data_IF_413690773695
#
_entry.id   IF_413690773695
#
_cell.length_a   1.000
_cell.length_b   1.000
_cell.length_c   1.000
_cell.angle_alpha   90.00
_cell.angle_beta   90.00
_cell.angle_gamma   90.00
#
_symmetry.space_group_name_H-M   'P 1'
#
loop_
_entity.id
_entity.type
_entity.pdbx_description
1 polymer ?
#
# COMPACT_ATOMS: atom_id res chain seq x y z
N UNK A 1 21.44 -12.03 9.84
CA UNK A 1 21.97 -11.19 11.44
C UNK A 1 21.27 -11.72 12.28
N UNK A 2 19.97 -12.63 12.80
CA UNK A 2 19.51 -13.22 13.63
C UNK A 2 18.81 -11.61 14.55
N UNK A 3 18.10 -10.79 13.84
CA UNK A 3 17.20 -9.77 14.29
C UNK A 3 15.56 -10.22 13.79
N UNK A 4 15.21 -9.87 14.67
CA UNK A 4 13.30 -9.98 14.18
C UNK A 4 13.28 -7.91 13.81
N UNK A 5 12.41 -7.47 12.82
CA UNK A 5 12.30 -6.68 12.59
C UNK A 5 10.70 -6.33 12.77
N UNK A 6 10.53 -5.03 13.76
CA UNK A 6 8.93 -4.75 13.42
C UNK A 6 8.80 -3.50 12.78
N UNK A 7 7.95 -3.60 11.95
CA UNK A 7 8.01 -2.04 11.37
C UNK A 7 6.28 -1.63 11.36
N UNK A 8 6.42 -0.65 12.11
CA UNK A 8 5.49 -0.02 12.55
C UNK A 8 4.94 1.13 11.78
N UNK A 9 3.39 1.27 11.62
CA UNK A 9 3.03 2.41 11.01
C UNK A 9 2.60 3.10 12.20
N UNK A 10 2.71 4.90 12.31
CA UNK A 10 2.62 5.79 13.09
C UNK A 10 1.98 7.27 12.40
N UNK A 11 1.11 7.79 13.58
CA UNK A 11 0.64 9.00 13.04
C UNK A 11 -0.57 9.13 12.27
N UNK A 12 -1.32 7.41 12.33
CA UNK A 12 -2.52 7.36 12.01
C UNK A 12 -2.27 7.59 10.48
N UNK A 13 -3.82 8.22 9.11
CA UNK A 13 -3.37 7.95 7.99
C UNK A 13 -3.40 9.58 7.57
N UNK A 14 -3.17 10.52 8.35
CA UNK A 14 -3.06 11.72 8.51
C UNK A 14 -1.95 12.11 8.05
N UNK A 15 -1.14 13.61 8.13
CA UNK A 15 -0.13 14.20 7.05
C UNK A 15 1.15 13.46 8.17
N UNK A 16 0.72 13.35 9.76
CA UNK A 16 1.58 12.72 10.32
C UNK A 16 2.25 11.47 9.83
N UNK A 17 1.52 10.17 9.17
CA UNK A 17 1.86 9.33 9.40
C UNK A 17 3.04 8.97 8.65
N UNK A 18 3.95 7.43 9.19
CA UNK A 18 5.23 7.16 8.72
C UNK A 18 5.04 6.18 9.48
N UNK A 19 6.43 5.57 8.85
CA UNK A 19 7.51 4.24 9.14
C UNK A 19 8.19 4.28 10.11
N UNK A 20 7.88 3.37 11.19
CA UNK A 20 8.76 3.21 12.35
C UNK A 20 9.44 1.80 12.51
N UNK A 21 10.91 1.67 12.76
CA UNK A 21 11.61 0.34 12.80
C UNK A 21 11.99 -0.06 13.82
N UNK A 22 11.26 -1.01 14.37
CA UNK A 22 12.34 -1.69 16.21
C UNK A 22 13.05 -3.33 15.63
N UNK A 23 13.94 -3.42 15.90
CA UNK A 23 14.52 -4.53 15.77
C UNK A 23 15.08 -5.44 17.17
N UNK A 24 14.90 -6.94 17.59
CA UNK A 24 14.94 -7.34 18.61
C UNK A 24 15.66 -8.89 18.38
N UNK A 25 16.59 -9.30 19.01
CA UNK A 25 17.21 -10.56 19.06
C UNK A 25 16.05 -11.78 19.27
N UNK A 26 15.04 -11.22 20.35
CA UNK A 26 13.91 -12.16 20.82
C UNK A 26 12.60 -11.74 20.03
N UNK A 27 11.67 -12.74 19.50
CA UNK A 27 10.41 -12.47 18.60
C UNK A 27 9.90 -11.44 19.86
N UNK A 28 9.74 -11.85 21.56
CA UNK A 28 8.66 -11.22 22.35
C UNK A 28 9.83 -9.56 22.93
N UNK A 29 10.60 -9.12 21.95
CA UNK A 29 11.57 -8.33 22.83
C UNK A 29 12.17 -8.25 24.01
N UNK A 30 12.97 -7.31 24.12
CA UNK A 30 12.64 -6.00 23.92
C UNK A 30 13.26 -5.49 22.57
N UNK A 31 12.42 -5.07 22.02
CA UNK A 31 12.94 -4.18 20.52
C UNK A 31 13.61 -2.98 21.27
N UNK A 32 14.62 -2.85 20.44
CA UNK A 32 15.50 -1.39 20.18
C UNK A 32 15.15 -0.87 18.88
N UNK A 33 14.59 0.71 19.12
CA UNK A 33 14.39 1.55 18.39
C UNK A 33 15.61 1.46 17.11
N UNK A 34 15.03 2.17 15.74
CA UNK A 34 15.86 2.73 14.79
C UNK A 34 16.53 3.61 15.08
N UNK A 35 17.65 4.29 14.74
CA UNK A 35 18.00 5.68 15.03
C UNK A 35 18.35 6.70 13.49
N UNK A 36 17.33 5.65 12.76
CA UNK A 36 16.83 6.20 11.64
C UNK A 36 15.08 6.60 11.44
N UNK A 37 14.79 6.02 12.39
CA UNK A 37 13.17 6.56 12.62
C UNK A 37 12.88 8.26 12.75
N UNK A 38 11.80 8.44 11.87
CA UNK A 38 10.96 7.43 10.81
C UNK A 38 11.81 6.84 9.60
N UNK A 39 11.88 5.88 9.32
CA UNK A 39 12.28 5.41 8.12
C UNK A 39 11.51 5.84 7.03
N UNK A 40 10.53 6.50 6.92
CA UNK A 40 9.20 6.87 5.81
C UNK A 40 8.64 7.94 6.51
N UNK A 41 8.36 8.93 6.19
CA UNK A 41 7.71 9.76 6.84
C UNK A 41 7.41 10.96 5.42
N UNK A 42 6.70 11.47 4.82
CA UNK A 42 6.77 13.43 3.94
C UNK A 42 6.72 14.08 5.00
N UNK A 43 7.95 15.32 4.93
CA UNK A 43 8.44 16.05 6.34
C UNK A 43 7.97 17.62 4.94
N UNK A 44 7.64 18.07 3.95
CA UNK A 44 7.44 19.04 3.47
C UNK A 44 5.85 18.75 3.01
N UNK A 45 4.79 19.50 3.54
CA UNK A 45 3.57 19.74 3.79
C UNK A 45 3.52 20.58 1.92
N UNK A 46 4.15 20.87 1.52
CA UNK A 46 4.06 21.31 -0.03
C UNK A 46 4.30 19.97 -0.95
N UNK A 47 5.11 18.86 -0.90
CA UNK A 47 5.66 18.04 -1.40
C UNK A 47 3.91 17.42 -2.22
N UNK A 48 3.95 17.04 -4.03
CA UNK A 48 2.70 16.23 -4.65
C UNK A 48 2.95 15.10 -3.17
N UNK A 49 3.49 13.99 -2.73
CA UNK A 49 2.97 12.77 -2.41
C UNK A 49 3.23 13.16 -0.33
N UNK A 50 1.55 12.54 -0.01
CA UNK A 50 1.61 12.86 1.52
C UNK A 50 0.72 11.80 1.96
N UNK A 51 1.13 11.62 3.35
CA UNK A 51 0.68 10.31 4.07
C UNK A 51 1.20 9.40 4.23
N UNK A 52 2.63 9.36 3.76
CA UNK A 52 3.50 8.13 3.42
C UNK A 52 3.51 6.95 4.43
N UNK A 53 3.14 5.93 4.04
CA UNK A 53 3.26 4.69 5.56
C UNK A 53 2.85 3.82 5.32
N UNK A 54 2.56 2.96 6.65
CA UNK A 54 2.13 1.38 6.61
C UNK A 54 2.91 0.30 5.36
N UNK A 55 4.30 0.52 5.27
CA UNK A 55 4.93 0.10 4.12
C UNK A 55 5.08 -1.35 4.65
N UNK A 56 5.87 -2.04 4.09
CA UNK A 56 6.18 -3.98 3.78
C UNK A 56 7.48 -3.44 2.80
N UNK A 57 8.55 -4.41 3.59
CA UNK A 57 9.58 -4.75 3.00
C UNK A 57 9.29 -6.01 1.87
N UNK A 58 10.01 -6.04 0.65
CA UNK A 58 9.77 -6.74 -0.45
C UNK A 58 11.64 -6.95 -1.02
N UNK A 59 11.90 -8.45 -0.86
CA UNK A 59 13.17 -8.43 -1.74
C UNK A 59 12.50 -8.76 -3.37
N UNK A 60 13.27 -8.38 -3.86
CA UNK A 60 13.11 -8.94 -5.66
C UNK A 60 14.44 -9.83 -5.91
N UNK A 61 13.90 -10.26 -7.49
CA UNK A 61 14.81 -11.06 -7.36
C UNK A 61 16.02 -11.25 -7.93
N UNK A 62 16.85 -9.79 -7.62
CA UNK A 62 18.36 -9.56 -7.85
C UNK A 62 18.25 -9.18 -6.80
N UNK A 63 17.81 -9.47 -5.50
CA UNK A 63 18.33 -9.18 -4.24
C UNK A 63 18.25 -8.04 -3.84
N UNK A 64 17.60 -6.80 -4.25
CA UNK A 64 17.52 -5.18 -3.88
C UNK A 64 16.00 -5.13 -3.31
N UNK A 65 16.25 -4.42 -2.22
CA UNK A 65 15.21 -4.59 -1.49
C UNK A 65 14.27 -3.14 -1.26
N UNK A 66 13.19 -3.34 -1.34
CA UNK A 66 11.85 -2.20 -1.41
C UNK A 66 11.63 -1.94 -0.18
N UNK A 67 10.93 -1.06 -0.50
CA UNK A 67 10.01 -0.31 0.57
C UNK A 67 7.98 -0.42 -0.25
N UNK A 68 7.06 -0.73 -0.04
CA UNK A 68 5.87 -0.82 -0.92
C UNK A 68 5.50 -0.22 0.35
N UNK A 69 4.61 0.80 0.21
CA UNK A 69 3.40 1.51 1.15
C UNK A 69 2.58 2.33 0.78
N UNK A 70 1.53 2.76 1.12
CA UNK A 70 0.49 3.86 0.85
C UNK A 70 0.56 5.12 1.23
N UNK A 71 0.36 5.88 0.71
CA UNK A 71 0.38 7.40 0.63
C UNK A 71 -0.77 8.07 -0.51
N UNK A 72 -0.94 9.24 -0.33
CA UNK A 72 -1.78 10.17 -1.24
C UNK A 72 -1.49 11.36 -1.86
N UNK A 73 -2.07 11.55 -3.28
CA UNK A 73 -1.61 12.73 -3.52
C UNK A 73 -2.59 14.11 -3.64
N UNK A 74 -2.63 14.84 -2.76
CA UNK A 74 -3.53 15.67 -2.44
C UNK A 74 -3.91 17.25 -3.26
N UNK A 75 -5.10 17.34 -4.03
CA UNK A 75 -4.96 18.42 -5.04
C UNK A 75 -4.72 20.21 -4.41
N UNK A 76 -5.31 20.98 -4.65
CA UNK A 76 -5.35 22.03 -4.43
C UNK A 76 -5.92 22.53 -3.52
N UNK A 77 -7.31 21.85 -2.88
CA UNK A 77 -8.34 21.92 -1.63
C UNK A 77 -7.31 20.90 -0.82
N UNK A 78 -6.02 20.06 -0.55
CA UNK A 78 -5.64 19.20 0.06
C UNK A 78 -6.73 18.04 0.21
N UNK A 79 -7.73 17.90 -0.94
CA UNK A 79 -8.32 16.70 -1.04
C UNK A 79 -7.62 15.68 -1.90
N UNK A 80 -8.00 14.28 -1.50
CA UNK A 80 -7.10 13.35 -1.73
C UNK A 80 -8.19 12.08 -2.65
N UNK A 81 -8.45 12.98 -3.95
CA UNK A 81 -9.55 12.48 -5.03
C UNK A 81 -9.62 10.93 -5.65
N UNK A 82 -8.55 10.86 -5.30
CA UNK A 82 -8.13 9.48 -5.81
C UNK A 82 -8.01 8.56 -5.07
N UNK A 83 -8.01 8.93 -3.46
CA UNK A 83 -8.10 8.20 -2.61
C UNK A 83 -6.68 8.02 -2.07
N UNK A 84 -6.13 6.41 -1.47
CA UNK A 84 -5.13 5.59 -0.96
C UNK A 84 -4.54 5.36 -1.98
N UNK A 85 -3.08 5.71 -2.76
CA UNK A 85 -2.48 5.21 -3.72
C UNK A 85 -1.37 4.35 -2.96
N UNK A 86 -0.92 3.23 -3.91
CA UNK A 86 0.29 2.69 -4.17
C UNK A 86 1.56 3.23 -3.99
N UNK A 87 3.02 3.39 -3.22
CA UNK A 87 4.24 3.66 -3.59
C UNK A 87 5.43 2.69 -3.55
N UNK A 88 6.35 2.47 -4.49
CA UNK A 88 7.02 1.60 -4.40
C UNK A 88 8.34 2.63 -3.98
N UNK A 89 9.55 2.82 -3.05
CA UNK A 89 10.97 3.35 -3.14
C UNK A 89 12.18 2.62 -2.90
N UNK A 90 13.11 2.41 -2.78
CA UNK A 90 14.22 1.69 -2.56
C UNK A 90 14.59 1.52 -1.09
N UNK A 91 15.05 0.31 -0.74
CA UNK A 91 15.62 0.30 0.87
C UNK A 91 17.01 -0.05 0.66
N UNK A 92 17.93 0.57 1.39
CA UNK A 92 19.22 1.06 2.09
C UNK A 92 19.53 0.26 3.03
N UNK A 93 20.34 -0.79 3.02
CA UNK A 93 20.92 -1.52 4.60
C UNK A 93 22.40 -1.21 4.64
N UNK A 94 21.62 -0.64 6.00
CA UNK A 94 23.15 0.23 6.78
C UNK A 94 24.05 -0.99 7.14
N UNK A 95 25.53 -0.69 7.40
CA UNK A 95 26.40 -1.63 8.39
C UNK A 95 26.00 -1.79 9.34
N UNK A 96 25.47 -1.45 9.99
CA UNK A 96 25.01 -1.67 11.58
C UNK A 96 23.59 -2.31 11.60
N UNK A 97 22.99 -2.94 10.54
CA UNK A 97 22.31 -3.45 10.28
C UNK A 97 20.75 -3.12 10.57
N UNK A 98 20.45 -1.65 10.55
CA UNK A 98 19.32 -1.30 10.12
C UNK A 98 18.78 -0.51 8.49
N UNK A 99 18.00 -0.47 8.54
CA UNK A 99 17.64 0.17 6.79
C UNK A 99 17.02 1.59 7.03
N UNK A 100 17.18 2.33 5.80
CA UNK A 100 16.35 3.36 5.31
C UNK A 100 15.58 3.50 4.21
N UNK A 101 15.03 3.96 3.87
CA UNK A 101 13.67 3.61 2.50
C UNK A 101 13.83 5.34 1.82
N UNK A 102 14.72 5.21 0.34
CA UNK A 102 14.85 6.17 -0.36
C UNK A 102 15.57 7.07 0.70
N UNK A 103 17.15 6.67 0.80
CA UNK A 103 18.19 7.54 1.54
C UNK A 103 17.68 8.35 2.84
N UNK A 104 16.14 7.97 3.70
CA UNK A 104 15.84 9.09 4.20
C UNK A 104 15.24 10.24 3.82
N UNK A 105 15.16 10.53 2.39
CA UNK A 105 14.62 11.66 1.70
C UNK A 105 12.73 11.55 1.91
N UNK A 106 12.19 10.53 2.30
CA UNK A 106 10.80 10.52 2.35
C UNK A 106 10.14 9.92 1.19
N UNK A 107 8.49 9.84 0.78
CA UNK A 107 8.58 9.46 -0.55
C UNK A 107 8.63 10.22 -1.63
N UNK A 108 9.19 9.71 -2.74
CA UNK A 108 9.35 9.90 -3.81
C UNK A 108 8.27 10.15 -4.91
N UNK A 109 8.55 11.06 -5.73
CA UNK A 109 7.19 11.03 -6.81
C UNK A 109 7.30 10.33 -8.01
N UNK A 110 8.78 10.30 -8.34
CA UNK A 110 9.55 9.49 -9.39
C UNK A 110 10.95 8.37 -8.72
N UNK A 111 10.60 6.90 -9.75
CA UNK A 111 12.24 6.24 -8.96
C UNK A 111 12.21 5.43 -9.80
N UNK A 112 13.46 5.26 -10.17
CA UNK A 112 14.28 4.17 -11.01
C UNK A 112 13.24 2.87 -10.70
N UNK A 113 12.62 2.45 -12.08
CA UNK A 113 11.99 1.44 -11.67
C UNK A 113 12.95 0.15 -11.26
N UNK A 114 12.52 -1.38 -10.66
CA UNK A 114 13.46 -2.27 -10.40
C UNK A 114 14.18 -2.82 -11.63
N UNK A 115 14.78 -3.39 -11.70
CA UNK A 115 15.36 -3.84 -13.00
C UNK A 115 15.23 -5.47 -13.23
N UNK A 116 13.95 -5.24 -13.57
CA UNK A 116 13.20 -6.81 -13.66
C UNK A 116 12.22 -6.80 -14.78
N UNK A 117 12.08 -8.06 -16.08
CA UNK A 117 11.40 -7.68 -16.51
C UNK A 117 10.15 -7.53 -16.69
N UNK A 118 9.84 -6.56 -17.78
CA UNK A 118 8.14 -6.06 -17.80
C UNK A 118 6.95 -6.96 -17.69
N UNK A 119 6.11 -6.87 -16.56
CA UNK A 119 5.39 -7.68 -16.52
C UNK A 119 4.18 -7.04 -17.00
N UNK A 120 3.44 -7.09 -18.52
CA UNK A 120 2.42 -6.63 -19.49
C UNK A 120 1.26 -7.01 -18.49
N UNK A 121 0.61 -6.49 -17.81
CA UNK A 121 -0.64 -7.17 -17.23
C UNK A 121 -1.66 -6.35 -18.37
N UNK A 122 -2.73 -6.92 -19.13
CA UNK A 122 -3.85 -7.08 -19.60
C UNK A 122 -4.85 -6.32 -18.96
N UNK A 123 -5.36 -5.60 -18.11
CA UNK A 123 -6.97 -4.89 -17.81
C UNK A 123 -7.64 -5.23 -18.59
N UNK A 124 -8.35 -6.24 -17.92
CA UNK A 124 -9.71 -6.43 -18.53
C UNK A 124 -11.13 -4.80 -18.09
N UNK A 125 -11.01 -3.57 -18.49
CA UNK A 125 -11.20 -2.84 -18.30
C UNK A 125 -13.30 -2.45 -18.58
N UNK A 126 -13.78 -3.77 -19.02
CA UNK A 126 -15.15 -3.83 -19.30
C UNK A 126 -15.22 -5.26 -18.75
N UNK A 127 -16.56 -5.53 -18.34
CA UNK A 127 -17.40 -6.59 -17.98
C UNK A 127 -18.54 -6.50 -18.80
N UNK A 128 -18.87 -7.65 -19.40
CA UNK A 128 -20.42 -8.03 -20.23
C UNK A 128 -21.11 -8.96 -18.98
N UNK A 129 -20.49 -9.24 -17.89
CA UNK A 129 -21.33 -10.15 -16.95
C UNK A 129 -22.23 -11.70 -17.41
N UNK A 130 -21.16 -11.91 -18.84
CA UNK A 130 -21.68 -13.25 -19.68
C UNK A 130 -21.21 -14.38 -18.73
N UNK A 131 -19.77 -13.88 -17.38
CA UNK A 131 -19.76 -15.40 -16.57
C UNK A 131 -20.91 -15.57 -15.58
N UNK A 132 -20.87 -16.77 -14.87
CA UNK A 132 -21.38 -17.27 -13.76
C UNK A 132 -20.37 -16.33 -12.40
N UNK A 133 -19.95 -15.67 -12.49
CA UNK A 133 -18.54 -15.50 -11.31
C UNK A 133 -18.20 -14.00 -11.78
N UNK A 134 -18.13 -13.34 -10.75
CA UNK A 134 -17.47 -11.52 -10.82
C UNK A 134 -16.63 -12.17 -11.20
N UNK A 135 -15.12 -11.08 -11.55
CA UNK A 135 -14.10 -10.86 -12.16
C UNK A 135 -13.35 -10.19 -10.66
N UNK A 136 -12.51 -10.52 -10.36
CA UNK A 136 -11.37 -9.85 -9.58
C UNK A 136 -11.43 -8.75 -9.29
N UNK A 137 -11.93 -7.62 -10.01
CA UNK A 137 -12.21 -5.89 -10.01
C UNK A 137 -13.19 -5.93 -9.15
N UNK A 138 -13.80 -6.73 -9.61
CA UNK A 138 -15.08 -6.31 -8.64
C UNK A 138 -15.14 -6.81 -7.20
N UNK A 139 -15.43 -5.92 -5.97
CA UNK A 139 -15.64 -6.01 -4.30
C UNK A 139 -16.49 -5.71 -3.59
N UNK A 140 -16.96 -6.09 -3.17
CA UNK A 140 -18.26 -5.46 -2.09
C UNK A 140 -17.54 -4.92 -0.77
N UNK A 141 -18.75 -3.55 -0.48
CA UNK A 141 -17.83 -2.99 0.79
C UNK A 141 -18.26 -3.75 2.51
N UNK A 142 -17.71 -4.64 2.64
CA UNK A 142 -18.42 -6.00 4.14
C UNK A 142 -18.19 -6.98 3.36
N UNK A 143 -19.07 -8.32 3.97
CA UNK A 143 -19.72 -9.58 3.21
C UNK A 143 -21.19 -8.74 2.79
N UNK A 144 -21.39 -9.34 1.07
CA UNK A 144 -22.62 -9.11 0.60
C UNK A 144 -23.53 -10.76 1.44
N UNK A 145 -24.81 -9.97 1.47
CA UNK A 145 -25.97 -10.63 1.07
C UNK A 145 -25.86 -11.52 -0.44
N UNK A 146 -25.18 -12.74 -0.49
CA UNK A 146 -25.82 -13.34 -1.90
C UNK A 146 -26.85 -13.56 -2.40
N UNK A 147 -27.94 -12.79 -1.80
CA UNK A 147 -29.38 -13.22 -2.66
C UNK A 147 -29.50 -11.55 -2.85
N UNK A 148 -28.99 -10.79 -2.63
CA UNK A 148 -29.18 -9.45 -3.19
C UNK A 148 -28.40 -8.68 -4.39
N UNK A 149 -28.25 -10.17 -5.74
CA UNK A 149 -27.43 -9.88 -6.49
C UNK A 149 -27.43 -11.03 -7.33
N UNK A 150 -27.34 -11.00 -8.50
CA UNK A 150 -27.49 -12.12 -9.11
C UNK A 150 -26.83 -11.72 -10.58
N UNK A 151 -25.73 -12.55 -11.13
CA UNK A 151 -25.26 -13.03 -12.76
C UNK A 151 -25.79 -14.03 -13.94
N UNK A 152 -26.78 -14.40 -12.97
CA UNK A 152 -27.56 -15.98 -14.06
C UNK A 152 -28.54 -15.24 -13.97
N UNK A 153 -29.60 -14.27 -13.07
CA UNK A 153 -30.89 -14.32 -13.71
C UNK A 153 -30.80 -13.99 -15.05
N UNK A 154 -30.60 -12.59 -15.36
CA UNK A 154 -30.53 -12.25 -16.39
C UNK A 154 -28.81 -12.30 -17.06
N UNK A 155 -28.45 -13.10 -18.14
CA UNK A 155 -27.42 -13.24 -18.45
C UNK A 155 -26.79 -11.70 -19.33
N UNK A 156 -25.59 -11.49 -19.12
CA UNK A 156 -25.00 -10.15 -19.85
C UNK A 156 -25.61 -8.95 -18.76
N UNK A 157 -25.88 -9.07 -17.31
CA UNK A 157 -26.14 -8.10 -16.38
C UNK A 157 -25.77 -8.45 -15.31
N UNK A 158 -24.98 -7.32 -14.61
CA UNK A 158 -24.98 -7.54 -13.36
C UNK A 158 -26.11 -7.24 -12.06
N UNK A 159 -26.70 -8.27 -12.02
CA UNK A 159 -28.83 -7.84 -11.39
C UNK A 159 -28.19 -7.34 -9.63
N UNK A 160 -28.44 -5.94 -9.55
CA UNK A 160 -28.83 -5.75 -7.79
C UNK A 160 -29.96 -5.55 -7.48
N UNK A 161 -30.52 -5.98 -5.90
CA UNK A 161 -31.75 -5.68 -5.97
C UNK A 161 -31.49 -4.77 -4.44
N UNK A 162 -32.11 -3.14 -4.47
CA UNK A 162 -32.15 -2.30 -3.70
C UNK A 162 -32.70 -2.83 -2.09
N UNK A 163 -32.01 -2.58 -1.30
CA UNK A 163 -32.36 -2.71 -0.13
C UNK A 163 -32.29 -1.97 0.83
N UNK A 164 -33.04 -1.12 2.06
CA UNK A 164 -33.37 -0.94 2.98
C UNK A 164 -32.34 -0.84 4.21
N UNK A 165 -30.86 0.17 3.52
CA UNK A 165 -29.87 -0.33 4.40
C UNK A 165 -29.04 1.66 5.01
N UNK A 166 -27.99 1.24 5.78
CA UNK A 166 -27.83 2.90 6.67
C UNK A 166 -25.87 2.42 5.27
N UNK A 167 -25.64 3.72 5.07
CA UNK A 167 -24.52 3.57 4.51
C UNK A 167 -23.25 3.62 5.75
#
# INVERSE_FOLDING_TARGET
DGYYYAIVAEGGTGYGHGINVGRSKNFYGPYECSPYNPVMRQKDPAAPIQRAGHGKLVQDQNGQWWCYYLCGRPNEGNYTTVGRESALDPVQWTEDGWFTVNEGKGPSLTQIAPDLPECIYERNLFDDFNDTRLNLEWEFVRNPDNGSWSLTERPGYYRIWTRDGQL
#
